data_IF_967656461998
#
_entry.id   IF_967656461998
#
_cell.length_a   1.000
_cell.length_b   1.000
_cell.length_c   1.000
_cell.angle_alpha   90.00
_cell.angle_beta   90.00
_cell.angle_gamma   90.00
#
_symmetry.space_group_name_H-M   'P 1'
#
loop_
_entity.id
_entity.type
_entity.pdbx_description
1 polymer ?
#
# COMPACT_ATOMS: atom_id res chain seq x y z
N UNK A 1 3.26 7.89 -2.07
CA UNK A 1 3.11 6.80 -3.23
C UNK A 1 2.66 7.53 -4.43
N UNK A 2 3.20 7.95 -5.41
CA UNK A 2 2.78 8.44 -6.32
C UNK A 2 1.90 8.15 -7.68
N UNK A 3 1.04 8.19 -8.15
CA UNK A 3 -0.12 7.75 -8.82
C UNK A 3 0.74 7.86 -10.07
N UNK A 4 1.48 8.42 -10.47
CA UNK A 4 2.14 8.47 -11.85
C UNK A 4 3.02 6.74 -11.91
N UNK A 5 3.66 6.77 -11.11
CA UNK A 5 4.28 5.52 -11.19
C UNK A 5 3.43 4.27 -11.09
N UNK A 6 2.19 3.84 -10.72
CA UNK A 6 1.08 3.14 -10.55
C UNK A 6 0.90 2.72 -12.08
N UNK A 7 0.75 3.68 -12.80
CA UNK A 7 0.10 3.58 -14.31
C UNK A 7 1.11 2.33 -15.21
N UNK A 8 2.78 3.01 -14.95
CA UNK A 8 4.00 2.44 -15.69
C UNK A 8 4.38 0.95 -15.05
N UNK A 9 4.05 0.86 -13.75
CA UNK A 9 3.79 -0.72 -13.27
C UNK A 9 3.25 -1.69 -13.39
N UNK A 10 1.51 -0.98 -13.83
CA UNK A 10 0.27 -1.91 -14.41
C UNK A 10 0.60 -2.69 -15.89
N UNK A 11 1.45 -1.80 -16.80
CA UNK A 11 1.41 -1.67 -18.07
C UNK A 11 2.72 -2.57 -18.29
N UNK A 12 4.03 -2.51 -17.41
CA UNK A 12 4.92 -3.51 -17.26
C UNK A 12 5.17 -4.29 -16.52
N UNK A 13 4.33 -5.44 -17.03
CA UNK A 13 4.94 -6.85 -16.93
C UNK A 13 4.16 -7.69 -15.46
N UNK A 14 3.90 -8.65 -15.33
CA UNK A 14 3.00 -9.35 -14.24
C UNK A 14 4.44 -8.78 -12.54
N UNK A 15 5.53 -8.86 -13.07
CA UNK A 15 6.41 -8.74 -11.85
C UNK A 15 6.56 -7.72 -11.73
N UNK A 16 6.75 -6.42 -11.95
CA UNK A 16 6.28 -5.17 -11.66
C UNK A 16 5.03 -4.73 -10.90
N UNK A 17 3.74 -5.17 -11.40
CA UNK A 17 2.80 -5.31 -10.34
C UNK A 17 2.92 -5.65 -9.42
N UNK A 18 3.56 -7.05 -9.38
CA UNK A 18 3.69 -7.85 -8.03
C UNK A 18 4.46 -6.58 -6.65
N UNK A 19 5.58 -6.36 -7.63
CA UNK A 19 6.51 -5.11 -6.75
C UNK A 19 5.78 -4.00 -6.18
N UNK A 20 5.02 -3.73 -6.95
CA UNK A 20 3.66 -2.58 -6.40
C UNK A 20 3.12 -3.02 -5.94
N UNK A 21 2.22 -4.09 -6.00
CA UNK A 21 1.28 -4.28 -4.78
C UNK A 21 1.99 -4.39 -3.29
N UNK A 22 2.87 -5.58 -3.24
CA UNK A 22 3.93 -5.34 -1.63
C UNK A 22 4.18 -3.91 -1.45
N UNK A 23 4.85 -3.02 -2.19
CA UNK A 23 5.05 -1.70 -2.12
C UNK A 23 3.63 -1.24 -1.46
N UNK A 24 2.44 -0.87 -2.51
CA UNK A 24 1.27 -0.26 -2.02
C UNK A 24 0.51 -1.14 -0.48
N UNK A 25 0.58 -2.44 -0.32
CA UNK A 25 0.78 -3.04 0.95
C UNK A 25 1.01 -2.62 2.10
N UNK A 26 1.94 -2.46 1.89
CA UNK A 26 3.42 -1.71 3.07
C UNK A 26 2.95 -0.58 3.37
N UNK A 27 2.69 0.37 2.78
CA UNK A 27 2.52 1.86 2.56
C UNK A 27 0.75 2.06 3.63
N UNK A 28 -0.05 1.30 2.75
CA UNK A 28 -1.03 1.35 3.17
C UNK A 28 -1.53 0.84 4.69
N UNK A 29 -0.62 -0.21 4.98
CA UNK A 29 -0.61 -0.66 5.87
C UNK A 29 0.21 -0.24 7.92
N UNK A 30 1.20 0.14 7.15
CA UNK A 30 1.96 0.71 7.93
C UNK A 30 2.43 1.83 8.39
N UNK A 31 2.35 2.69 6.84
CA UNK A 31 2.21 4.39 6.86
C UNK A 31 1.01 5.08 6.82
N UNK A 32 0.24 4.74 6.60
CA UNK A 32 -1.20 5.82 6.48
C UNK A 32 -1.60 5.81 8.16
N UNK A 33 -1.62 7.17 8.17
CA UNK A 33 -2.67 6.87 9.84
C UNK A 33 -3.81 7.30 9.27
N UNK A 34 -4.83 6.09 10.04
CA UNK A 34 -6.29 5.82 9.40
C UNK A 34 -6.81 6.62 10.54
N UNK A 35 -7.66 7.91 10.18
CA UNK A 35 -8.34 9.02 10.59
C UNK A 35 -9.41 7.83 11.58
N UNK A 36 -9.99 6.92 10.61
CA UNK A 36 -11.09 5.75 11.06
C UNK A 36 -10.86 5.01 11.94
N UNK A 37 -9.37 4.45 12.37
CA UNK A 37 -8.85 3.58 13.07
C UNK A 37 -8.51 4.45 14.53
N UNK A 38 -8.83 5.58 14.64
CA UNK A 38 -8.59 6.54 15.91
C UNK A 38 -6.91 6.61 15.58
N UNK A 39 -6.24 6.92 14.43
CA UNK A 39 -4.87 6.81 14.21
C UNK A 39 -4.16 5.83 14.50
N UNK A 40 -4.55 4.69 14.91
CA UNK A 40 -3.66 3.57 14.57
C UNK A 40 -3.71 2.98 13.00
N UNK A 41 -2.40 2.23 13.08
CA UNK A 41 -2.25 1.52 11.84
C UNK A 41 -2.85 0.59 11.52
N UNK A 42 -3.64 0.08 9.96
CA UNK A 42 -4.13 -0.77 10.07
C UNK A 42 -4.09 -2.56 10.45
N UNK A 43 -2.15 -2.44 10.39
CA UNK A 43 -1.92 -3.95 11.00
C UNK A 43 -1.91 -4.13 12.31
N UNK A 44 -1.73 -3.23 13.10
CA UNK A 44 -2.09 -2.90 14.16
C UNK A 44 -3.62 -3.50 14.93
N UNK A 45 -4.77 -3.05 13.94
CA UNK A 45 -6.03 -3.15 14.32
C UNK A 45 -6.57 -4.66 14.04
N UNK A 46 -6.14 -5.05 12.99
CA UNK A 46 -6.13 -6.69 12.18
C UNK A 46 -5.46 -7.69 13.09
N UNK A 47 -4.20 -7.48 14.30
CA UNK A 47 -3.24 -8.25 14.63
C UNK A 47 -4.16 -8.58 16.51
N UNK A 48 -5.09 -7.46 16.66
CA UNK A 48 -6.12 -7.73 18.34
C UNK A 48 -7.17 -8.54 17.75
#
# INVERSE_FOLDING_TARGET
>A
MRIDRFHTSWVGSRSSVRKWLEQFMHYYNRQRPHQALDGKMPVEEVLN
#
